data_IF_106744846307
#
_entry.id   IF_106744846307
#
_cell.length_a   1.000
_cell.length_b   1.000
_cell.length_c   1.000
_cell.angle_alpha   90.00
_cell.angle_beta   90.00
_cell.angle_gamma   90.00
#
_symmetry.space_group_name_H-M   'P 1'
#
loop_
_entity.id
_entity.type
_entity.pdbx_description
1 polymer ?
#
# COMPACT_ATOMS: atom_id res chain seq x y z
N UNK A 1 -3.75 -15.93 0.63
CA UNK A 1 -3.50 -15.68 2.09
C UNK A 1 -2.39 -15.77 2.92
N UNK A 2 -1.23 -16.29 2.05
CA UNK A 2 0.26 -16.47 2.73
C UNK A 2 1.16 -15.65 3.17
N UNK A 3 1.09 -14.37 2.08
CA UNK A 3 1.46 -13.58 1.82
C UNK A 3 1.62 -12.35 3.59
N UNK A 4 0.45 -12.28 4.06
CA UNK A 4 0.28 -11.83 5.28
C UNK A 4 0.76 -12.15 6.52
N UNK A 5 1.39 -13.56 6.51
CA UNK A 5 1.93 -13.94 7.63
C UNK A 5 3.37 -13.48 7.78
N UNK A 6 3.95 -13.19 6.91
CA UNK A 6 5.24 -12.50 6.76
C UNK A 6 5.70 -10.93 7.88
N UNK A 7 4.51 -10.40 7.31
CA UNK A 7 4.55 -8.80 8.52
C UNK A 7 4.80 -9.06 9.71
N UNK A 8 5.14 -8.27 10.22
CA UNK A 8 5.99 -8.20 11.81
C UNK A 8 4.20 -7.72 12.27
N UNK A 9 3.38 -8.44 13.14
CA UNK A 9 2.39 -8.33 13.64
C UNK A 9 3.06 -7.31 15.21
N UNK A 10 2.28 -6.40 15.76
CA UNK A 10 0.54 -6.24 15.04
C UNK A 10 0.29 -5.74 13.51
N UNK A 11 -0.51 -5.90 12.70
CA UNK A 11 -0.56 -5.21 11.32
C UNK A 11 -2.05 -4.83 11.20
N UNK A 12 -2.44 -3.58 10.49
CA UNK A 12 -3.23 -2.79 10.08
C UNK A 12 -3.40 -2.07 8.55
N UNK A 13 -4.70 -2.20 8.41
CA UNK A 13 -5.06 -2.37 6.92
C UNK A 13 -5.48 -0.67 6.76
N UNK A 14 -4.64 -0.32 5.37
CA UNK A 14 -5.22 1.02 4.93
C UNK A 14 -5.75 0.66 3.50
N UNK A 15 -7.11 1.62 3.17
CA UNK A 15 -7.87 1.67 1.49
C UNK A 15 -6.68 2.49 1.15
N UNK A 16 -6.49 2.87 0.02
CA UNK A 16 -6.09 3.82 -0.92
C UNK A 16 -7.17 3.48 -1.97
N UNK A 17 -8.48 4.59 -2.43
CA UNK A 17 -9.06 4.42 -3.65
C UNK A 17 -8.57 5.67 -4.74
N UNK A 18 -6.98 6.28 -4.54
CA UNK A 18 -6.92 7.45 -5.28
C UNK A 18 -6.80 6.96 -7.15
N UNK A 19 -6.79 7.94 -8.03
CA UNK A 19 -6.95 8.07 -9.29
C UNK A 19 -5.00 7.72 -9.29
N UNK A 20 -4.86 6.22 -9.60
CA UNK A 20 -3.75 5.48 -9.84
C UNK A 20 -3.63 6.30 -11.60
N UNK A 21 -2.64 7.08 -12.12
CA UNK A 21 -2.57 7.60 -13.55
C UNK A 21 -2.81 6.27 -14.48
N UNK A 22 -3.85 6.41 -15.28
CA UNK A 22 -4.32 5.71 -16.29
C UNK A 22 -3.59 4.04 -16.55
N UNK A 23 -3.06 3.47 -15.83
CA UNK A 23 -2.98 1.72 -15.77
C UNK A 23 -2.74 1.50 -13.98
N UNK A 24 -3.43 0.52 -13.31
CA UNK A 24 -3.17 0.12 -12.49
C UNK A 24 -1.76 -0.35 -12.07
N UNK A 25 -1.00 -1.28 -13.01
CA UNK A 25 0.18 -1.43 -12.43
C UNK A 25 1.82 -0.39 -12.62
N UNK A 26 1.13 0.99 -13.20
CA UNK A 26 2.31 1.83 -13.34
C UNK A 26 2.03 2.69 -12.05
N UNK A 27 1.10 2.20 -10.87
CA UNK A 27 1.62 3.57 -10.14
C UNK A 27 1.77 2.48 -8.55
N UNK A 28 1.02 1.24 -8.56
CA UNK A 28 1.35 0.53 -7.05
C UNK A 28 3.42 0.25 -7.23
N UNK A 29 3.46 0.47 -8.85
CA UNK A 29 5.31 0.66 -8.74
C UNK A 29 5.79 1.87 -8.00
N UNK A 30 5.18 2.59 -7.95
CA UNK A 30 6.03 3.82 -7.72
C UNK A 30 5.87 3.75 -6.09
N UNK A 31 4.50 3.40 -5.45
CA UNK A 31 4.35 3.18 -3.62
C UNK A 31 5.15 2.17 -3.80
N UNK A 32 5.20 1.03 -4.28
CA UNK A 32 5.87 -0.09 -4.28
C UNK A 32 7.97 0.30 -4.07
N UNK A 33 8.04 1.31 -4.70
CA UNK A 33 9.48 1.71 -4.68
C UNK A 33 9.78 3.16 -3.50
N UNK A 34 8.37 3.47 -3.21
CA UNK A 34 8.55 4.83 -1.73
C UNK A 34 9.03 3.35 -0.78
N UNK A 35 7.94 2.64 -0.70
CA UNK A 35 7.72 1.58 0.67
C UNK A 35 9.34 0.90 0.64
N UNK A 36 9.58 0.43 0.10
CA UNK A 36 10.98 -0.12 -0.24
C UNK A 36 12.10 0.46 -0.25
N UNK A 37 11.83 2.04 -0.52
CA UNK A 37 12.91 2.71 0.26
C UNK A 37 12.99 3.05 1.66
N UNK A 38 11.73 3.13 1.99
CA UNK A 38 11.61 2.99 3.98
C UNK A 38 11.67 1.85 4.51
N UNK A 39 12.47 0.97 4.09
CA UNK A 39 12.74 -0.90 4.35
C UNK A 39 11.20 -1.08 4.80
N UNK A 40 10.18 -0.71 4.25
CA UNK A 40 8.53 -1.40 5.00
C UNK A 40 8.38 -2.78 3.97
N UNK A 41 8.00 -3.70 4.67
CA UNK A 41 7.18 -4.77 3.52
C UNK A 41 5.88 -4.22 3.96
N UNK A 42 4.85 -4.77 3.22
CA UNK A 42 3.44 -5.25 3.23
C UNK A 42 2.80 -5.69 1.88
N UNK A 43 1.52 -6.02 2.52
CA UNK A 43 0.63 -6.57 1.20
C UNK A 43 -0.39 -6.30 0.83
N UNK A 44 -0.35 -6.08 -0.40
CA UNK A 44 -1.37 -5.37 -1.60
C UNK A 44 -2.17 -6.18 -2.24
N UNK A 45 -3.94 -5.76 -2.33
CA UNK A 45 -4.40 -6.66 -2.43
C UNK A 45 -5.54 -5.92 -3.54
N UNK A 46 -5.16 -5.69 -4.74
CA UNK A 46 -6.21 -4.84 -5.63
C UNK A 46 -7.68 -5.42 -5.64
N UNK A 47 -8.58 -4.66 -5.48
CA UNK A 47 -9.91 -4.59 -5.45
C UNK A 47 -10.90 -3.97 -6.44
N UNK A 48 -10.10 -4.11 -7.45
CA UNK A 48 -11.04 -3.27 -8.83
C UNK A 48 -10.27 -1.87 -8.94
N UNK A 49 -11.07 -1.70 -10.26
CA UNK A 49 -10.47 -0.14 -11.01
C UNK A 49 -11.27 0.96 -9.78
N UNK A 50 -12.05 0.91 -9.55
CA UNK A 50 -12.92 1.65 -8.47
C UNK A 50 -12.85 1.66 -7.33
N UNK A 51 -12.41 1.00 -6.62
CA UNK A 51 -12.38 0.18 -5.27
C UNK A 51 -10.58 0.31 -4.39
N UNK A 52 -9.64 0.70 -5.28
CA UNK A 52 -8.31 0.63 -5.41
C UNK A 52 -7.63 -0.37 -5.25
N UNK A 53 -6.59 -0.49 -3.63
CA UNK A 53 -6.21 -1.29 -3.11
C UNK A 53 -5.90 -1.80 -1.71
N UNK A 54 -6.09 -2.60 -1.41
CA UNK A 54 -6.13 -2.30 0.49
C UNK A 54 -4.46 -3.31 0.85
N UNK A 55 -4.48 -2.07 1.62
CA UNK A 55 -2.66 -2.55 1.91
C UNK A 55 -2.68 -2.76 3.12
N UNK A 56 -1.87 -3.94 3.63
CA UNK A 56 -2.11 -4.16 4.90
C UNK A 56 -0.42 -4.09 5.27
N UNK A 57 -0.09 -3.42 6.12
CA UNK A 57 1.57 -3.14 7.01
C UNK A 57 1.56 -3.40 8.02
N UNK A 58 2.49 -3.35 8.79
CA UNK A 58 2.62 -3.67 10.35
C UNK A 58 2.37 -2.08 11.17
N UNK A 59 2.28 -2.29 11.74
CA UNK A 59 1.14 -1.15 12.62
C UNK A 59 2.25 -0.11 12.73
N UNK A 60 3.36 -0.23 13.46
CA UNK A 60 4.62 0.47 13.41
C UNK A 60 4.93 1.67 12.18
N UNK A 61 4.81 1.38 10.82
CA UNK A 61 4.74 1.56 9.38
C UNK A 61 3.39 2.27 9.38
N UNK A 62 2.55 2.14 9.93
CA UNK A 62 1.11 2.44 9.31
C UNK A 62 0.56 3.99 9.19
N UNK A 63 1.97 4.59 10.03
CA UNK A 63 1.61 6.62 9.59
C UNK A 63 2.61 7.23 8.45
N UNK A 64 3.65 6.02 8.14
CA UNK A 64 4.90 6.40 7.05
C UNK A 64 3.99 5.95 5.86
N UNK A 65 3.46 4.64 5.89
CA UNK A 65 2.65 4.50 4.85
C UNK A 65 1.43 5.37 4.34
N UNK A 66 0.86 5.73 5.23
CA UNK A 66 -0.14 6.79 5.01
C UNK A 66 0.03 7.85 4.42
N UNK A 67 0.84 8.17 4.76
CA UNK A 67 1.50 9.46 4.46
C UNK A 67 2.09 9.73 2.95
N UNK A 68 2.85 7.92 2.82
CA UNK A 68 2.85 7.79 1.04
C UNK A 68 1.92 7.83 0.37
N UNK A 69 0.89 7.20 0.67
CA UNK A 69 -0.44 7.21 -0.28
C UNK A 69 -1.11 8.79 -0.41
N UNK A 70 -1.24 9.61 0.54
CA UNK A 70 -1.75 10.44 0.53
C UNK A 70 -0.89 11.30 -0.33
N UNK A 71 0.36 11.41 -0.40
CA UNK A 71 1.42 12.01 -1.79
C UNK A 71 1.00 11.42 -2.80
N UNK A 72 0.62 10.50 -3.57
CA UNK A 72 0.06 9.90 -4.53
C UNK A 72 -1.26 10.35 -4.86
N UNK A 73 -2.09 10.67 -3.89
CA UNK A 73 -3.82 10.98 -4.68
C UNK A 73 -3.06 12.28 -4.73
N UNK A 74 -2.71 13.15 -4.37
CA UNK A 74 -2.10 14.56 -5.08
C UNK A 74 -1.52 14.68 -6.68
#
# INVERSE_FOLDING_TARGET
MADVFELKHPVTTLQFRGAFHKKTSENIYLFDQMVAKKGVRYHAEFLGRWSGFRITVPENAAGIVNALLSNLDR
#
